data_IF_256612665513
#
_entry.id   IF_256612665513
#
_cell.length_a   1.000
_cell.length_b   1.000
_cell.length_c   1.000
_cell.angle_alpha   90.00
_cell.angle_beta   90.00
_cell.angle_gamma   90.00
#
_symmetry.space_group_name_H-M   'P 1'
#
loop_
_entity.id
_entity.type
_entity.pdbx_description
1 polymer ?
#
# COMPACT_ATOMS: atom_id res chain seq x y z
N UNK A 1 2.00 50.47 58.69
CA UNK A 1 0.95 51.26 59.65
C UNK A 1 -0.44 50.49 58.55
N UNK A 2 -1.20 49.76 59.20
CA UNK A 2 -2.53 49.48 59.09
C UNK A 2 -2.99 48.93 57.39
N UNK A 3 -3.38 47.67 56.73
CA UNK A 3 -4.41 46.52 57.55
C UNK A 3 -5.40 47.06 57.30
N UNK A 4 -6.86 46.07 56.60
CA UNK A 4 -7.78 45.80 56.52
C UNK A 4 -9.26 46.86 56.45
N UNK A 5 -9.83 46.79 55.90
CA UNK A 5 -11.40 46.73 55.97
C UNK A 5 -12.35 46.03 55.08
N UNK A 6 -12.91 45.26 55.72
CA UNK A 6 -14.04 44.30 55.43
C UNK A 6 -15.56 44.70 55.33
N UNK A 7 -16.28 43.85 54.82
CA UNK A 7 -17.76 43.27 54.59
C UNK A 7 -18.92 44.78 54.20
N UNK A 8 -19.52 43.95 53.18
CA UNK A 8 -20.99 43.67 54.02
C UNK A 8 -22.11 42.50 52.85
N UNK A 9 -22.54 41.88 53.41
CA UNK A 9 -23.38 40.81 52.66
C UNK A 9 -24.76 41.12 52.39
N UNK A 10 -25.18 40.25 51.29
CA UNK A 10 -26.47 40.16 50.61
C UNK A 10 -26.85 39.31 49.80
N UNK A 11 -27.78 38.13 50.16
CA UNK A 11 -28.49 37.12 49.57
C UNK A 11 -29.18 37.47 48.46
N UNK A 12 -29.30 36.72 47.57
CA UNK A 12 -30.30 35.41 47.45
C UNK A 12 -30.18 34.77 45.92
N UNK A 13 -30.70 33.51 45.63
CA UNK A 13 -31.60 32.67 44.68
C UNK A 13 -30.17 32.30 43.65
N UNK A 14 -29.79 30.36 44.31
CA UNK A 14 -30.07 29.59 42.99
C UNK A 14 -30.59 29.72 41.42
N UNK A 15 -29.76 29.42 40.52
CA UNK A 15 -30.49 28.49 39.26
C UNK A 15 -29.50 27.80 38.45
N UNK A 16 -29.01 27.33 38.11
CA UNK A 16 -28.64 26.48 36.99
C UNK A 16 -27.12 26.04 36.54
N UNK A 17 -26.58 25.28 37.27
CA UNK A 17 -25.43 24.59 36.75
C UNK A 17 -25.96 23.70 35.21
N UNK A 18 -25.27 24.85 34.03
CA UNK A 18 -25.41 23.69 33.01
C UNK A 18 -23.71 23.37 32.68
N UNK A 19 -23.51 21.98 33.30
CA UNK A 19 -22.12 21.28 32.80
C UNK A 19 -22.22 21.43 31.57
N UNK A 20 -21.77 22.32 30.64
CA UNK A 20 -20.93 21.88 29.37
C UNK A 20 -19.61 20.93 29.05
N UNK A 21 -20.03 19.78 28.92
CA UNK A 21 -19.61 18.83 28.54
C UNK A 21 -19.38 18.92 26.79
N UNK A 22 -18.66 19.75 26.70
CA UNK A 22 -17.79 20.62 26.04
C UNK A 22 -17.31 19.07 25.08
N UNK A 23 -17.73 18.25 24.58
CA UNK A 23 -16.89 17.06 23.57
C UNK A 23 -16.51 17.83 22.57
N UNK A 24 -15.34 18.44 22.71
CA UNK A 24 -14.69 18.89 21.32
C UNK A 24 -14.30 17.66 20.84
N UNK A 25 -15.44 17.36 20.14
CA UNK A 25 -15.05 16.34 18.56
C UNK A 25 -14.19 17.18 18.10
N UNK A 26 -13.17 17.46 18.20
CA UNK A 26 -12.23 17.62 16.58
C UNK A 26 -13.15 16.59 15.33
N UNK A 27 -13.73 16.52 14.66
CA UNK A 27 -14.16 16.76 13.74
C UNK A 27 -13.28 17.09 12.49
N UNK A 28 -11.96 16.20 12.56
CA UNK A 28 -11.38 16.14 11.45
C UNK A 28 -11.76 16.60 10.03
N UNK A 29 -11.68 17.73 9.33
CA UNK A 29 -12.79 17.99 8.60
C UNK A 29 -12.27 17.46 7.06
N UNK A 30 -11.99 16.18 7.23
CA UNK A 30 -11.49 15.53 6.00
C UNK A 30 -12.18 15.76 4.65
N UNK A 31 -11.89 16.33 3.86
CA UNK A 31 -12.86 16.52 2.25
C UNK A 31 -12.95 15.37 2.03
N UNK A 32 -14.59 15.09 1.33
CA UNK A 32 -14.73 14.43 1.57
C UNK A 32 -14.04 13.88 0.10
N UNK A 33 -13.58 12.37 0.25
CA UNK A 33 -12.46 12.21 -0.69
C UNK A 33 -12.99 12.31 -2.21
N UNK A 34 -11.63 12.57 -2.81
CA UNK A 34 -12.34 13.04 -4.85
C UNK A 34 -12.51 11.50 -5.01
N UNK A 35 -13.75 11.34 -5.46
CA UNK A 35 -13.92 10.26 -6.43
C UNK A 35 -13.52 10.56 -7.85
N UNK A 36 -12.59 9.77 -8.60
CA UNK A 36 -12.78 9.97 -10.01
C UNK A 36 -13.06 8.63 -11.40
N UNK A 37 -12.97 8.75 -12.32
CA UNK A 37 -13.28 7.55 -13.40
C UNK A 37 -12.04 7.53 -14.48
N UNK A 38 -11.36 7.14 -14.06
CA UNK A 38 -10.44 6.75 -15.26
C UNK A 38 -10.46 5.63 -16.11
N UNK A 39 -10.51 5.81 -17.55
CA UNK A 39 -10.30 4.37 -18.09
C UNK A 39 -11.56 3.21 -17.65
N UNK A 40 -12.77 3.59 -17.30
CA UNK A 40 -13.53 2.59 -16.73
C UNK A 40 -13.57 2.14 -15.14
N UNK A 41 -12.03 2.64 -14.94
CA UNK A 41 -11.83 2.38 -12.99
C UNK A 41 -12.34 3.17 -12.21
N UNK A 42 -13.43 3.21 -11.49
CA UNK A 42 -13.16 4.02 -10.11
C UNK A 42 -12.40 4.69 -9.01
N UNK A 43 -11.48 5.41 -9.19
CA UNK A 43 -10.30 5.85 -8.30
C UNK A 43 -10.70 6.69 -7.15
N UNK A 44 -10.64 6.59 -6.11
CA UNK A 44 -10.68 7.21 -4.72
C UNK A 44 -8.85 7.51 -4.15
N UNK A 45 -8.32 8.56 -4.55
CA UNK A 45 -6.56 9.10 -4.64
C UNK A 45 -6.96 9.46 -3.19
N UNK A 46 -8.04 10.31 -3.07
CA UNK A 46 -7.34 11.01 -1.94
C UNK A 46 -8.88 11.52 -0.99
N UNK A 47 -8.42 11.26 0.57
CA UNK A 47 -9.86 11.46 1.24
C UNK A 47 -10.36 10.20 1.38
N UNK A 48 -10.88 9.95 2.42
CA UNK A 48 -11.78 8.57 2.60
C UNK A 48 -13.23 9.21 3.83
N UNK A 49 -14.32 8.91 3.03
CA UNK A 49 -15.57 9.52 3.89
C UNK A 49 -15.07 9.45 5.57
N UNK A 50 -15.57 10.30 6.39
CA UNK A 50 -14.72 10.18 7.64
C UNK A 50 -15.06 8.94 8.54
N UNK A 51 -13.37 8.64 9.03
CA UNK A 51 -13.77 7.62 10.29
C UNK A 51 -14.68 8.25 10.90
N UNK A 52 -15.63 7.86 11.29
CA UNK A 52 -16.88 7.85 12.35
C UNK A 52 -16.80 7.81 13.50
N UNK A 53 -17.07 7.99 14.91
CA UNK A 53 -17.48 7.81 16.10
C UNK A 53 -18.51 6.49 15.98
N UNK A 54 -18.09 6.22 17.31
CA UNK A 54 -19.46 4.63 17.45
C UNK A 54 -20.32 5.19 17.49
N UNK A 55 -21.03 6.58 17.93
CA UNK A 55 -22.17 7.10 18.53
C UNK A 55 -22.71 7.61 16.92
N UNK A 56 -22.12 8.43 16.11
CA UNK A 56 -21.87 8.67 14.75
C UNK A 56 -22.76 7.09 14.10
N UNK A 57 -21.69 6.34 13.82
CA UNK A 57 -22.18 4.52 13.57
C UNK A 57 -23.36 4.29 13.79
N UNK A 58 -23.72 4.45 15.21
CA UNK A 58 -25.38 3.96 15.99
C UNK A 58 -26.10 4.49 15.28
N UNK A 59 -26.13 6.32 14.71
CA UNK A 59 -26.93 6.77 14.41
C UNK A 59 -27.44 6.45 12.58
N UNK A 60 -26.13 6.17 11.94
CA UNK A 60 -26.29 5.68 10.45
C UNK A 60 -26.67 4.79 10.66
N UNK A 61 -26.57 3.70 11.52
CA UNK A 61 -27.33 2.11 11.78
C UNK A 61 -28.63 2.24 11.28
N UNK A 62 -29.62 3.56 12.85
CA UNK A 62 -30.55 3.23 12.99
C UNK A 62 -31.67 3.97 12.33
N UNK A 63 -30.68 4.59 11.46
CA UNK A 63 -31.55 5.42 10.11
C UNK A 63 -32.44 4.52 9.51
N UNK A 64 -33.84 4.31 9.09
CA UNK A 64 -34.06 3.53 8.23
C UNK A 64 -34.33 4.38 7.04
N UNK A 65 -34.45 5.48 7.01
CA UNK A 65 -34.72 6.16 5.72
C UNK A 65 -33.63 6.53 4.61
N UNK A 66 -32.18 6.20 5.54
CA UNK A 66 -30.68 5.83 4.23
C UNK A 66 -31.12 4.09 3.93
N UNK A 67 -30.50 4.11 2.87
CA UNK A 67 -30.28 3.07 1.62
C UNK A 67 -29.14 2.21 1.84
N UNK A 68 -29.07 0.83 2.18
CA UNK A 68 -27.49 0.71 2.83
C UNK A 68 -27.29 -0.07 3.82
N UNK A 69 -26.85 -0.93 4.11
CA UNK A 69 -26.54 -1.86 5.36
C UNK A 69 -25.16 -2.14 6.37
N UNK A 70 -25.35 -2.50 6.67
CA UNK A 70 -24.09 -2.55 7.74
C UNK A 70 -22.85 -3.63 7.26
N UNK A 71 -21.86 -3.40 7.01
CA UNK A 71 -20.57 -4.21 6.42
C UNK A 71 -19.52 -4.02 7.97
N UNK A 72 -19.47 -5.44 8.16
CA UNK A 72 -18.48 -6.01 9.35
C UNK A 72 -17.55 -7.11 9.10
N UNK A 73 -16.46 -6.72 9.21
CA UNK A 73 -15.11 -7.54 8.81
C UNK A 73 -15.22 -8.54 10.59
N UNK A 74 -15.91 -9.85 10.59
CA UNK A 74 -15.73 -10.28 11.94
C UNK A 74 -14.27 -10.75 12.45
N UNK A 75 -13.50 -11.35 11.59
CA UNK A 75 -12.41 -11.80 11.57
C UNK A 75 -11.34 -11.56 10.34
N UNK A 76 -10.00 -10.87 10.78
CA UNK A 76 -8.92 -11.49 9.73
C UNK A 76 -7.66 -12.40 10.30
N UNK A 77 -8.19 -13.05 11.62
CA UNK A 77 -6.96 -13.84 12.28
C UNK A 77 -6.27 -15.13 11.49
N UNK A 78 -7.07 -15.54 10.51
CA UNK A 78 -6.58 -16.33 9.76
C UNK A 78 -5.96 -15.89 8.12
N UNK A 79 -6.18 -14.67 8.15
CA UNK A 79 -5.49 -13.69 6.87
C UNK A 79 -4.13 -13.95 7.54
N UNK A 80 -3.24 -14.27 6.58
CA UNK A 80 -1.67 -14.29 7.25
C UNK A 80 -0.86 -12.94 7.44
N UNK A 81 0.11 -13.22 6.30
CA UNK A 81 0.93 -12.08 6.34
C UNK A 81 0.79 -10.88 6.04
N UNK A 82 1.40 -9.32 6.61
CA UNK A 82 0.90 -7.96 6.35
C UNK A 82 0.67 -7.60 5.02
N UNK A 83 0.94 -7.98 4.05
CA UNK A 83 0.54 -7.41 2.55
C UNK A 83 -0.88 -8.40 2.86
N UNK A 84 -1.23 -9.28 2.99
CA UNK A 84 -2.59 -9.86 2.54
C UNK A 84 -3.58 -9.32 3.65
N UNK A 85 -2.97 -8.88 4.63
CA UNK A 85 -4.44 -8.15 5.50
C UNK A 85 -4.15 -6.44 4.88
N UNK A 86 -3.46 -6.08 4.25
CA UNK A 86 -3.60 -4.78 3.31
C UNK A 86 -4.50 -5.40 1.94
N UNK A 87 -4.61 -6.46 1.55
CA UNK A 87 -5.27 -6.95 0.35
C UNK A 87 -6.41 -7.12 0.88
N UNK A 88 -7.19 -7.44 2.16
CA UNK A 88 -8.65 -7.80 2.65
C UNK A 88 -9.17 -6.59 2.73
N UNK A 89 -8.50 -5.27 3.23
CA UNK A 89 -9.00 -4.37 3.94
C UNK A 89 -9.11 -3.50 2.16
N UNK A 90 -8.17 -3.45 1.66
CA UNK A 90 -8.71 -3.17 0.11
C UNK A 90 -9.90 -3.47 -0.40
N UNK A 91 -9.88 -4.99 -0.37
CA UNK A 91 -11.25 -5.78 -0.88
C UNK A 91 -12.27 -4.79 -0.14
N UNK A 92 -12.26 -4.89 1.06
CA UNK A 92 -13.47 -4.75 1.75
C UNK A 92 -13.95 -2.74 2.01
N UNK A 93 -12.78 -2.13 1.27
CA UNK A 93 -13.38 -0.89 0.88
C UNK A 93 -14.02 -1.09 -0.42
N UNK A 94 -13.38 -1.29 -1.27
CA UNK A 94 -14.25 -2.08 -2.96
C UNK A 94 -15.09 -2.47 -2.33
N UNK A 95 -15.54 -3.43 -1.45
CA UNK A 95 -17.20 -3.69 -1.98
C UNK A 95 -17.89 -2.80 -0.64
N UNK A 96 -17.64 -2.39 0.23
CA UNK A 96 -18.43 -1.46 0.56
C UNK A 96 -19.40 -0.02 -0.16
N UNK A 97 -17.78 0.19 -0.94
CA UNK A 97 -18.39 1.36 -2.17
C UNK A 97 -19.26 0.62 -2.85
N UNK A 98 -19.15 -0.36 -3.20
CA UNK A 98 -19.94 -1.09 -4.69
C UNK A 98 -21.64 -1.28 -3.66
N UNK A 99 -21.22 -2.11 -2.84
CA UNK A 99 -22.48 -2.35 -1.72
C UNK A 99 -23.24 -1.23 -1.47
N UNK A 100 -22.64 0.18 -1.53
CA UNK A 100 -23.03 1.25 -1.05
C UNK A 100 -23.57 1.25 0.45
N UNK A 101 -22.63 0.75 1.26
CA UNK A 101 -23.07 0.56 2.72
C UNK A 101 -22.65 1.50 3.36
N UNK A 102 -23.34 1.48 4.43
CA UNK A 102 -23.92 2.91 5.42
C UNK A 102 -22.62 3.15 6.19
N UNK A 103 -22.16 1.86 6.92
CA UNK A 103 -21.18 1.93 7.69
C UNK A 103 -20.53 0.35 7.47
N UNK A 104 -19.22 0.45 7.01
CA UNK A 104 -17.81 -0.27 7.09
C UNK A 104 -17.05 -0.58 8.34
N UNK A 105 -17.56 -1.70 9.13
CA UNK A 105 -16.80 -1.84 10.45
C UNK A 105 -15.31 -2.65 10.20
N UNK A 106 -14.08 -2.12 10.08
CA UNK A 106 -12.94 -3.00 10.44
C UNK A 106 -12.46 -2.92 11.74
N UNK A 107 -11.87 -4.02 11.57
CA UNK A 107 -10.37 -4.46 12.70
C UNK A 107 -9.91 -3.17 13.17
N UNK A 108 -8.96 -3.30 14.27
CA UNK A 108 -7.94 -2.30 14.23
C UNK A 108 -7.10 -2.55 13.63
N UNK A 109 -5.42 -1.37 13.46
CA UNK A 109 -4.40 -1.96 12.52
C UNK A 109 -4.25 -2.28 13.92
N UNK A 110 -3.33 -3.41 13.75
CA UNK A 110 -1.69 -3.58 13.98
C UNK A 110 -1.00 -2.75 14.34
N UNK A 111 -0.77 -2.12 15.08
CA UNK A 111 0.52 -1.18 14.83
C UNK A 111 1.95 -2.49 14.55
N UNK A 112 1.56 -3.41 14.90
CA UNK A 112 2.42 -4.43 14.82
C UNK A 112 2.21 -5.13 13.96
N UNK A 113 2.72 -4.87 12.58
CA UNK A 113 2.67 -6.00 11.25
C UNK A 113 2.79 -7.42 12.00
N UNK A 114 1.63 -7.92 11.67
CA UNK A 114 1.55 -9.81 11.99
C UNK A 114 3.07 -10.31 11.86
N UNK A 115 3.84 -10.80 12.80
CA UNK A 115 5.02 -11.25 12.65
C UNK A 115 4.66 -12.17 12.23
N UNK A 116 5.39 -13.07 11.55
CA UNK A 116 5.60 -14.33 10.94
C UNK A 116 5.19 -15.40 11.72
N UNK A 117 5.05 -15.15 12.72
CA UNK A 117 4.07 -16.56 14.18
C UNK A 117 3.15 -16.22 14.07
N UNK A 118 2.40 -15.03 13.95
CA UNK A 118 0.96 -14.98 13.35
C UNK A 118 0.42 -14.96 15.11
N UNK A 119 0.75 -13.94 16.02
CA UNK A 119 0.28 -13.31 17.32
C UNK A 119 -1.29 -13.07 17.67
N UNK A 120 -1.85 -13.00 18.30
CA UNK A 120 -3.06 -12.92 18.63
C UNK A 120 -3.42 -11.27 18.50
N UNK A 121 -4.46 -11.44 17.20
CA UNK A 121 -4.94 -10.21 17.72
C UNK A 121 -5.54 -9.60 18.41
N UNK A 122 -5.77 -8.08 18.76
CA UNK A 122 -6.74 -7.45 19.75
C UNK A 122 -7.10 -5.98 19.21
N UNK A 123 -8.35 -6.51 19.46
CA UNK A 123 -9.40 -5.60 18.29
C UNK A 123 -9.73 -4.32 19.17
N UNK A 124 -10.13 -2.85 18.99
CA UNK A 124 -10.50 -1.88 18.81
C UNK A 124 -11.20 -1.62 17.49
N UNK A 125 -11.99 -0.62 17.02
CA UNK A 125 -12.88 -0.74 16.04
C UNK A 125 -12.67 0.49 15.04
N UNK A 126 -12.44 0.23 13.98
CA UNK A 126 -12.37 1.74 13.00
C UNK A 126 -13.12 1.57 12.03
N UNK A 127 -14.28 2.50 12.10
CA UNK A 127 -15.42 2.70 11.22
C UNK A 127 -15.30 3.63 10.66
N UNK A 128 -15.72 3.16 9.25
CA UNK A 128 -15.99 3.92 8.04
C UNK A 128 -17.23 4.36 7.14
N UNK A 129 -17.84 5.44 6.86
CA UNK A 129 -18.72 5.22 6.33
C UNK A 129 -19.25 5.76 4.76
N UNK A 130 -19.65 5.07 3.84
CA UNK A 130 -19.98 5.76 2.32
C UNK A 130 -21.53 6.27 2.35
N UNK A 131 -22.06 6.63 3.49
CA UNK A 131 -23.65 7.07 3.20
C UNK A 131 -23.75 8.58 2.44
N UNK A 132 -22.67 9.37 2.60
CA UNK A 132 -22.43 10.59 2.34
C UNK A 132 -21.99 10.25 0.59
N UNK A 133 -22.76 10.29 -0.18
CA UNK A 133 -22.71 10.48 -1.57
C UNK A 133 -22.85 11.91 -2.16
N UNK A 134 -21.91 12.49 -2.23
CA UNK A 134 -21.83 13.75 -2.57
C UNK A 134 -22.06 13.50 -4.67
N UNK A 135 -23.26 12.87 -4.25
CA UNK A 135 -24.12 13.28 -5.64
C UNK A 135 -24.64 14.79 -6.16
N UNK A 136 -24.55 15.86 -5.66
CA UNK A 136 -25.24 16.91 -5.72
C UNK A 136 -24.10 17.23 -7.38
N UNK A 137 -22.88 16.79 -7.31
CA UNK A 137 -22.79 16.28 -8.69
C UNK A 137 -23.49 15.12 -9.30
N UNK A 138 -24.15 15.53 -10.31
CA UNK A 138 -24.40 14.38 -11.11
C UNK A 138 -23.60 13.23 -11.73
N UNK A 139 -23.93 12.03 -11.74
CA UNK A 139 -22.83 11.03 -12.14
C UNK A 139 -22.34 12.06 -13.90
N UNK A 140 -20.94 12.13 -13.78
CA UNK A 140 -20.49 12.83 -15.18
C UNK A 140 -21.57 11.56 -16.28
N UNK A 141 -22.22 12.75 -16.48
CA UNK A 141 -23.06 12.97 -17.86
C UNK A 141 -22.75 12.18 -19.25
N UNK A 142 -22.14 11.05 -18.85
CA UNK A 142 -21.98 9.81 -19.95
C UNK A 142 -22.02 10.46 -21.62
N UNK A 143 -20.69 10.61 -22.26
CA UNK A 143 -20.69 10.94 -23.61
C UNK A 143 -20.48 9.38 -23.95
N UNK A 144 -21.53 8.77 -25.18
CA UNK A 144 -21.68 7.44 -25.65
C UNK A 144 -20.41 6.74 -26.04
N UNK A 145 -20.09 5.65 -25.28
CA UNK A 145 -19.56 4.32 -25.90
C UNK A 145 -18.86 3.81 -24.25
N UNK A 146 -20.02 2.74 -24.17
CA UNK A 146 -20.35 1.88 -23.05
C UNK A 146 -18.94 1.08 -22.28
N UNK A 147 -18.72 1.26 -20.85
CA UNK A 147 -18.34 0.76 -19.95
C UNK A 147 -19.26 1.45 -18.57
N UNK A 148 -19.32 0.46 -17.49
CA UNK A 148 -20.76 -0.10 -17.30
C UNK A 148 -21.75 0.85 -16.28
N UNK A 149 -23.07 0.41 -16.76
CA UNK A 149 -24.28 1.53 -15.99
C UNK A 149 -25.10 0.71 -14.91
N UNK A 150 -24.69 0.19 -14.03
CA UNK A 150 -25.20 -0.90 -13.41
C UNK A 150 -24.69 -0.98 -11.81
N UNK A 151 -24.15 -0.38 -11.23
CA UNK A 151 -23.74 0.09 -10.11
C UNK A 151 -25.23 0.39 -9.26
N UNK A 152 -25.96 1.18 -9.69
CA UNK A 152 -26.89 1.55 -8.83
C UNK A 152 -28.03 0.58 -8.57
N UNK A 153 -28.48 -0.58 -9.16
CA UNK A 153 -28.96 -1.81 -9.04
C UNK A 153 -28.73 -2.89 -7.60
N UNK A 154 -27.47 -2.44 -7.36
CA UNK A 154 -26.53 -3.62 -6.28
C UNK A 154 -27.14 -2.80 -4.64
N UNK A 155 -27.39 -1.76 -4.22
CA UNK A 155 -27.85 -1.43 -3.26
C UNK A 155 -29.08 -2.23 -2.54
N UNK A 156 -28.41 -2.45 -1.43
CA UNK A 156 -29.56 -3.11 -0.20
C UNK A 156 -29.92 -4.71 -0.74
N UNK A 157 -29.44 -5.07 -1.94
CA UNK A 157 -29.93 -6.69 -2.33
C UNK A 157 -29.12 -7.40 -1.68
N UNK A 158 -29.76 -7.99 -0.52
CA UNK A 158 -29.01 -8.75 0.10
C UNK A 158 -28.55 -10.24 -0.15
N UNK A 159 -29.40 -10.72 -1.34
CA UNK A 159 -28.48 -11.35 -2.61
C UNK A 159 -27.06 -11.27 -3.20
N UNK A 160 -27.19 -9.89 -3.66
CA UNK A 160 -25.81 -9.72 -4.03
C UNK A 160 -24.66 -8.83 -2.81
N UNK A 161 -25.19 -8.09 -1.86
CA UNK A 161 -24.55 -7.21 -0.58
C UNK A 161 -24.59 -7.78 -0.04
N UNK A 162 -23.57 -8.85 0.79
CA UNK A 162 -23.58 -9.08 2.58
C UNK A 162 -23.92 -7.92 3.54
N UNK A 163 -24.00 -8.92 4.81
CA UNK A 163 -23.69 -7.77 6.17
C UNK A 163 -22.85 -7.87 6.80
N UNK A 164 -21.89 -9.52 6.64
CA UNK A 164 -21.19 -9.74 7.66
C UNK A 164 -20.45 -10.88 6.38
N UNK A 165 -18.64 -10.60 6.43
CA UNK A 165 -17.96 -11.37 5.80
C UNK A 165 -17.42 -11.91 6.44
N UNK A 166 -16.74 -13.07 6.30
CA UNK A 166 -15.42 -14.18 6.86
C UNK A 166 -14.42 -13.72 6.03
N UNK A 167 -13.56 -13.80 6.01
CA UNK A 167 -12.51 -14.18 4.98
C UNK A 167 -11.86 -15.19 5.31
N UNK A 168 -11.82 -16.54 4.29
CA UNK A 168 -11.49 -17.59 4.41
C UNK A 168 -9.87 -17.59 4.65
N UNK A 169 -9.37 -17.75 5.55
CA UNK A 169 -7.50 -17.55 5.61
C UNK A 169 -6.72 -18.00 4.17
N UNK A 170 -7.18 -18.54 3.37
CA UNK A 170 -6.29 -19.41 2.48
C UNK A 170 -5.94 -18.32 1.53
N UNK A 171 -6.48 -17.45 0.95
CA UNK A 171 -6.51 -16.54 0.42
C UNK A 171 -6.90 -14.74 0.13
N UNK A 172 -5.97 -13.91 0.66
CA UNK A 172 -6.49 -12.65 1.15
C UNK A 172 -7.34 -11.68 0.31
N UNK A 173 -7.61 -11.96 -0.89
CA UNK A 173 -8.22 -11.75 -1.80
C UNK A 173 -9.69 -12.52 -2.42
N UNK A 174 -9.53 -13.72 -1.76
CA UNK A 174 -10.51 -14.69 -2.11
C UNK A 174 -11.70 -14.56 -1.32
N UNK A 175 -12.28 -13.17 -1.32
CA UNK A 175 -14.13 -13.87 -0.85
C UNK A 175 -14.25 -14.82 -2.20
N UNK A 176 -14.86 -15.68 -1.18
CA UNK A 176 -15.80 -16.60 -2.34
C UNK A 176 -16.95 -16.46 -2.05
N UNK A 177 -18.27 -16.75 -2.83
CA UNK A 177 -19.62 -16.98 -3.30
C UNK A 177 -19.63 -15.35 -3.08
N UNK A 178 -18.90 -14.25 -4.01
CA UNK A 178 -19.34 -13.35 -3.88
C UNK A 178 -20.22 -13.25 -5.43
N UNK A 179 -21.37 -12.99 -5.67
CA UNK A 179 -22.36 -12.45 -6.63
C UNK A 179 -21.38 -11.77 -7.71
N UNK A 180 -20.98 -12.31 -9.32
CA UNK A 180 -20.47 -11.61 -10.55
C UNK A 180 -20.48 -10.33 -10.71
N UNK A 181 -21.83 -9.64 -10.57
CA UNK A 181 -22.05 -8.65 -10.59
C UNK A 181 -20.84 -7.31 -9.55
N UNK A 182 -21.26 -8.25 -8.05
CA UNK A 182 -20.14 -7.78 -7.30
C UNK A 182 -18.96 -7.50 -7.34
N UNK A 183 -18.35 -8.87 -7.73
CA UNK A 183 -16.82 -8.82 -8.10
C UNK A 183 -16.23 -8.61 -9.25
N UNK A 184 -17.27 -7.90 -10.36
CA UNK A 184 -16.97 -6.97 -11.38
C UNK A 184 -16.94 -5.87 -11.15
N UNK A 185 -17.70 -5.31 -9.86
CA UNK A 185 -17.59 -4.11 -9.43
C UNK A 185 -16.26 -3.63 -8.47
N UNK A 186 -16.27 -4.76 -7.78
CA UNK A 186 -14.48 -4.56 -6.70
C UNK A 186 -13.59 -4.44 -7.82
N UNK A 187 -13.09 -5.48 -9.03
CA UNK A 187 -12.63 -5.12 -9.71
C UNK A 187 -11.96 -3.47 -10.31
N UNK A 188 -13.03 -3.02 -10.60
CA UNK A 188 -12.96 -1.65 -11.08
C UNK A 188 -13.40 -0.78 -10.40
N UNK A 189 -13.04 -0.94 -8.94
CA UNK A 189 -13.13 0.01 -8.01
C UNK A 189 -11.44 -0.07 -6.99
N UNK A 190 -11.23 1.24 -6.88
CA UNK A 190 -9.96 1.33 -6.09
C UNK A 190 -10.08 2.46 -4.92
N UNK A 191 -10.25 2.32 -3.90
CA UNK A 191 -10.32 3.44 -2.59
C UNK A 191 -9.08 3.82 -1.83
N UNK A 192 -7.88 4.42 -3.03
CA UNK A 192 -6.79 4.37 -1.93
C UNK A 192 -6.43 5.61 -0.97
N UNK A 193 -7.49 6.01 -1.36
CA UNK A 193 -7.78 7.36 -0.32
C UNK A 193 -8.56 6.59 1.34
N UNK A 194 -8.67 5.91 1.00
CA UNK A 194 -9.60 4.99 2.02
C UNK A 194 -8.53 4.21 2.83
N UNK A 195 -7.67 3.15 2.01
CA UNK A 195 -6.53 3.01 2.31
C UNK A 195 -5.77 3.84 2.83
N UNK A 196 -5.48 4.66 2.37
CA UNK A 196 -4.35 5.57 3.00
C UNK A 196 -4.89 6.16 4.43
N UNK A 197 -6.43 6.57 4.85
CA UNK A 197 -6.74 7.00 5.86
C UNK A 197 -6.76 5.75 6.89
N UNK A 198 -7.24 4.41 6.80
CA UNK A 198 -7.01 3.65 7.63
C UNK A 198 -5.86 3.35 7.67
N UNK A 199 -4.30 3.28 7.11
CA UNK A 199 -3.33 2.95 7.29
C UNK A 199 -2.75 4.50 7.82
N UNK A 200 -3.06 5.56 7.97
CA UNK A 200 -2.71 6.46 8.47
C UNK A 200 -1.64 7.03 9.78
N UNK A 201 -2.43 6.05 10.91
CA UNK A 201 -1.79 5.91 12.29
C UNK A 201 -0.50 4.59 11.89
N UNK A 202 -0.64 3.58 11.58
CA UNK A 202 0.75 3.01 11.00
C UNK A 202 1.52 3.67 10.00
N UNK A 203 1.21 4.15 9.03
CA UNK A 203 1.96 5.08 8.43
C UNK A 203 2.79 6.26 8.81
N UNK A 204 2.52 6.70 10.24
CA UNK A 204 3.06 7.94 10.87
C UNK A 204 2.75 8.54 10.57
N UNK A 205 1.94 9.01 9.87
CA UNK A 205 1.93 10.83 8.74
C UNK A 205 2.62 11.15 8.09
N UNK A 206 2.94 12.70 7.41
CA UNK A 206 4.12 12.82 6.80
C UNK A 206 5.07 13.29 7.43
N UNK A 207 5.20 13.10 8.44
CA UNK A 207 6.23 13.16 9.21
C UNK A 207 7.11 12.30 9.66
N UNK A 208 6.30 10.90 9.53
CA UNK A 208 7.34 9.62 9.85
C UNK A 208 7.95 9.37 8.51
N UNK A 209 7.77 10.51 7.26
CA UNK A 209 8.73 9.90 6.70
C UNK A 209 9.85 11.04 6.73
N UNK A 210 11.33 11.27 7.28
CA UNK A 210 12.41 12.43 7.19
C UNK A 210 12.37 12.71 5.70
N UNK A 211 11.72 14.62 5.90
CA UNK A 211 11.87 15.04 5.16
C UNK A 211 12.94 14.98 4.43
N UNK A 212 12.74 14.38 2.81
CA UNK A 212 14.54 14.71 2.25
C UNK A 212 14.67 16.41 3.00
N UNK A 213 16.25 15.92 3.47
CA UNK A 213 16.74 17.35 4.08
C UNK A 213 17.05 17.96 2.95
N UNK A 214 16.24 19.06 2.90
CA UNK A 214 16.01 19.87 1.64
C UNK A 214 18.07 20.45 1.88
N UNK A 215 18.57 19.84 1.37
CA UNK A 215 20.26 20.28 0.89
C UNK A 215 20.10 21.11 0.18
N UNK A 216 19.99 22.21 0.62
CA UNK A 216 20.18 23.55 -0.44
C UNK A 216 19.85 23.34 -1.96
N UNK A 217 19.28 23.77 -2.20
CA UNK A 217 18.22 23.89 -3.77
C UNK A 217 18.60 25.13 -3.83
N UNK A 218 20.27 25.76 -3.68
CA UNK A 218 19.97 27.17 -4.03
C UNK A 218 21.62 26.44 -4.79
N UNK A 219 21.69 27.08 -6.26
CA UNK A 219 22.58 26.91 -7.05
C UNK A 219 22.70 25.72 -8.44
N UNK A 220 21.34 25.76 -9.19
CA UNK A 220 21.17 25.17 -10.23
C UNK A 220 21.45 26.09 -11.30
N UNK A 221 22.12 27.29 -10.95
CA UNK A 221 22.23 28.33 -11.93
C UNK A 221 24.17 28.78 -11.92
N UNK A 222 24.66 28.06 -11.33
CA UNK A 222 26.50 27.99 -12.05
C UNK A 222 27.19 27.21 -12.80
N UNK A 223 26.90 27.52 -14.53
CA UNK A 223 28.03 27.98 -15.35
C UNK A 223 28.83 26.57 -15.02
N UNK A 224 29.22 25.51 -15.21
CA UNK A 224 30.42 24.96 -15.25
C UNK A 224 31.51 25.17 -16.03
N UNK A 225 32.38 25.99 -14.95
CA UNK A 225 33.70 26.56 -15.87
C UNK A 225 34.59 25.25 -15.45
N UNK A 226 34.96 24.86 -16.14
CA UNK A 226 35.70 23.60 -16.26
C UNK A 226 37.50 23.84 -15.95
N UNK A 227 37.00 24.30 -14.45
CA UNK A 227 38.79 23.83 -13.29
C UNK A 227 38.94 22.52 -13.37
N UNK A 228 40.21 22.26 -14.35
CA UNK A 228 40.62 20.71 -14.47
C UNK A 228 41.52 21.16 -13.49
N UNK A 229 41.65 20.43 -12.28
CA UNK A 229 42.91 20.12 -11.34
C UNK A 229 42.32 19.93 -10.07
N UNK A 230 41.33 19.34 -9.59
CA UNK A 230 40.87 18.70 -8.18
C UNK A 230 40.93 16.99 -8.07
N UNK A 231 41.96 16.36 -7.56
CA UNK A 231 41.52 15.03 -7.36
C UNK A 231 41.04 14.64 -6.19
N UNK A 232 39.48 15.52 -5.68
CA UNK A 232 38.77 15.06 -4.59
C UNK A 232 37.73 14.06 -5.35
N UNK A 233 37.57 13.24 -4.51
CA UNK A 233 36.05 12.24 -5.38
C UNK A 233 35.22 12.86 -5.52
N UNK A 234 35.18 13.42 -6.31
CA UNK A 234 33.37 13.87 -6.80
C UNK A 234 32.28 13.19 -6.17
N UNK A 235 31.78 13.64 -5.32
CA UNK A 235 30.51 13.22 -4.45
C UNK A 235 29.38 13.37 -5.62
N UNK A 236 29.13 12.20 -6.31
CA UNK A 236 28.02 12.47 -7.41
C UNK A 236 26.91 12.77 -6.58
N UNK A 237 26.10 13.65 -7.10
CA UNK A 237 24.42 13.50 -6.53
C UNK A 237 24.33 12.54 -7.47
N UNK A 238 23.69 11.55 -6.87
CA UNK A 238 23.13 10.36 -7.15
C UNK A 238 21.59 10.63 -6.96
N UNK A 239 21.07 9.49 -7.85
CA UNK A 239 19.58 9.84 -8.19
C UNK A 239 18.36 9.68 -6.76
N UNK A 240 19.13 10.01 -5.75
CA UNK A 240 17.92 9.84 -4.19
C UNK A 240 17.99 8.26 -4.03
N UNK A 241 17.50 7.85 -3.03
CA UNK A 241 17.41 6.57 -1.77
C UNK A 241 17.16 5.61 -2.57
N UNK A 242 17.63 4.17 -2.84
CA UNK A 242 16.75 3.06 -3.03
C UNK A 242 16.48 2.26 -2.23
N UNK A 243 15.54 1.64 -2.21
CA UNK A 243 15.20 0.50 -0.85
C UNK A 243 14.75 -0.92 -2.03
N UNK A 244 15.69 -1.94 -2.05
CA UNK A 244 15.37 -3.24 -2.47
C UNK A 244 14.77 -4.32 -1.75
N UNK A 245 13.57 -4.42 -1.56
CA UNK A 245 12.88 -5.40 -1.28
C UNK A 245 12.60 -6.84 -2.15
N UNK A 246 13.58 -7.40 -0.70
CA UNK A 246 13.69 -9.05 -1.67
C UNK A 246 13.15 -9.93 -0.72
N UNK A 247 11.90 -10.79 -1.45
CA UNK A 247 11.13 -11.61 -0.99
C UNK A 247 11.98 -12.73 -0.53
N UNK A 248 12.08 -13.16 0.59
CA UNK A 248 12.58 -14.69 1.48
C UNK A 248 11.48 -15.31 2.26
N UNK A 249 12.14 -16.91 2.92
CA UNK A 249 11.13 -16.92 4.00
C UNK A 249 10.16 -18.48 3.49
N UNK A 250 8.93 -18.00 3.34
CA UNK A 250 7.96 -18.94 3.29
C UNK A 250 8.03 -19.86 1.95
N UNK A 251 8.27 -18.72 0.49
CA UNK A 251 8.36 -19.28 -0.43
C UNK A 251 9.28 -20.46 -0.91
N UNK A 252 10.29 -19.99 -0.45
CA UNK A 252 11.86 -21.20 0.13
C UNK A 252 11.76 -22.29 0.29
N UNK A 253 10.16 -22.27 1.28
CA UNK A 253 10.04 -23.91 2.26
C UNK A 253 9.71 -24.69 1.27
N UNK A 254 10.42 -26.19 1.29
CA UNK A 254 10.13 -27.52 0.86
C UNK A 254 8.48 -27.34 0.99
N UNK A 255 8.03 -28.32 -0.10
CA UNK A 255 6.70 -28.58 -0.05
C UNK A 255 5.38 -27.50 -0.03
N UNK A 256 5.76 -25.97 -0.07
CA UNK A 256 4.78 -24.70 -0.23
C UNK A 256 3.58 -24.54 -0.95
N UNK A 257 2.85 -24.74 -1.13
CA UNK A 257 1.75 -24.16 -2.16
C UNK A 257 2.28 -22.55 -2.72
N UNK A 258 2.87 -22.12 -2.43
CA UNK A 258 3.27 -20.41 -3.01
C UNK A 258 4.52 -20.70 -3.80
N UNK A 259 5.18 -21.57 -4.04
CA UNK A 259 5.73 -22.20 -5.54
C UNK A 259 5.47 -21.48 -6.56
N UNK A 260 4.50 -20.79 -6.85
CA UNK A 260 3.76 -19.88 -8.25
C UNK A 260 3.95 -18.47 -8.09
N UNK A 261 4.96 -17.88 -6.62
CA UNK A 261 5.24 -16.83 -6.56
C UNK A 261 6.42 -16.68 -6.78
N UNK A 262 7.16 -17.11 -7.93
CA UNK A 262 8.35 -17.11 -8.44
C UNK A 262 9.13 -15.58 -7.92
N UNK A 263 10.41 -15.40 -8.11
CA UNK A 263 10.66 -14.20 -7.57
C UNK A 263 12.21 -13.80 -8.55
N UNK A 264 12.26 -12.23 -8.22
CA UNK A 264 12.72 -12.15 -9.66
C UNK A 264 14.24 -12.72 -9.70
N UNK A 265 15.32 -13.13 -10.76
CA UNK A 265 15.96 -13.37 -10.77
C UNK A 265 17.89 -12.65 -10.38
N UNK A 266 18.77 -12.64 -9.99
CA UNK A 266 19.75 -12.26 -9.25
C UNK A 266 19.49 -10.45 -10.51
N UNK A 267 20.21 -10.97 -12.03
CA UNK A 267 20.35 -10.00 -12.57
C UNK A 267 19.29 -8.95 -12.55
N UNK A 268 18.09 -9.32 -12.28
CA UNK A 268 16.99 -7.94 -12.17
C UNK A 268 17.83 -7.36 -11.34
N UNK A 269 18.11 -7.77 -9.55
CA UNK A 269 18.96 -6.45 -9.05
C UNK A 269 19.60 -6.08 -9.64
N UNK A 270 21.05 -6.62 -10.10
CA UNK A 270 21.94 -6.29 -10.64
C UNK A 270 21.73 -5.20 -11.83
N UNK A 271 20.61 -5.35 -12.44
CA UNK A 271 20.61 -4.21 -13.68
C UNK A 271 19.42 -3.16 -12.41
N UNK A 272 18.69 -3.35 -11.89
CA UNK A 272 18.21 -1.83 -10.73
C UNK A 272 19.81 -0.96 -10.94
N UNK A 273 20.37 -1.73 -9.89
CA UNK A 273 21.65 -1.26 -9.44
C UNK A 273 22.28 -0.29 -9.75
N UNK A 274 22.57 -1.24 -11.03
CA UNK A 274 23.77 -0.13 -12.29
C UNK A 274 22.55 0.72 -13.07
N UNK A 275 21.00 0.85 -13.35
CA UNK A 275 20.58 1.63 -13.67
C UNK A 275 20.87 3.35 -13.49
N UNK A 276 21.32 3.69 -12.34
CA UNK A 276 21.21 5.17 -11.68
C UNK A 276 22.72 4.54 -10.81
N UNK A 277 23.43 6.21 -10.51
CA UNK A 277 24.01 6.09 -9.65
C UNK A 277 23.38 6.50 -7.83
N UNK A 278 23.48 5.99 -7.27
CA UNK A 278 21.96 5.92 -6.39
C UNK A 278 22.86 6.46 -4.94
N UNK A 279 22.74 7.61 -4.02
CA UNK A 279 23.05 8.20 -3.04
C UNK A 279 22.80 7.13 -2.11
N UNK A 280 22.01 6.28 -1.51
CA UNK A 280 21.87 5.20 -0.36
C UNK A 280 21.28 4.01 -1.20
N UNK A 281 21.34 2.85 -0.62
CA UNK A 281 20.91 2.16 -0.99
C UNK A 281 20.75 0.77 -0.08
N UNK A 282 19.59 0.22 0.20
CA UNK A 282 18.70 -0.07 1.06
C UNK A 282 18.23 -1.67 0.81
N UNK A 283 18.80 -2.69 1.11
CA UNK A 283 18.26 -4.16 0.93
C UNK A 283 17.78 -4.58 2.18
N UNK A 284 16.25 -4.88 1.96
CA UNK A 284 15.63 -5.10 3.11
C UNK A 284 14.89 -6.88 2.48
N UNK A 285 15.02 -7.76 3.44
CA UNK A 285 14.06 -9.38 3.35
C UNK A 285 14.17 -9.69 4.54
N UNK A 286 13.16 -10.54 4.61
CA UNK A 286 12.95 -11.51 5.97
C UNK A 286 12.68 -12.81 5.95
N UNK A 287 13.65 -13.29 6.48
CA UNK A 287 13.59 -15.05 6.36
C UNK A 287 14.79 -15.37 7.39
N UNK A 288 14.78 -16.62 7.66
CA UNK A 288 16.00 -17.61 8.28
C UNK A 288 17.44 -17.89 7.15
N UNK A 289 18.00 -18.36 7.72
CA UNK A 289 19.18 -18.08 7.27
C UNK A 289 19.22 -18.93 5.96
N UNK A 290 18.64 -20.49 6.28
CA UNK A 290 18.19 -21.60 4.79
C UNK A 290 17.34 -21.44 4.09
N UNK A 291 16.50 -20.47 4.31
CA UNK A 291 15.43 -19.87 3.52
C UNK A 291 15.57 -18.18 2.96
N UNK A 292 16.44 -17.72 3.17
CA UNK A 292 17.14 -16.70 2.58
C UNK A 292 16.69 -17.27 0.56
N UNK A 293 16.20 -15.88 0.27
CA UNK A 293 16.52 -15.83 -1.29
C UNK A 293 18.27 -15.86 -1.24
N UNK A 294 18.62 -16.93 -3.05
CA UNK A 294 19.59 -16.96 -3.29
C UNK A 294 20.22 -15.54 -4.06
N UNK A 295 19.06 -15.02 -4.35
CA UNK A 295 19.98 -13.80 -5.06
C UNK A 295 20.27 -12.68 -3.75
N UNK A 296 19.50 -12.43 -2.85
CA UNK A 296 20.18 -11.74 -1.74
C UNK A 296 21.11 -12.30 -1.18
N UNK A 297 21.64 -13.49 -1.28
CA UNK A 297 22.47 -14.11 -0.74
C UNK A 297 24.24 -13.80 -1.60
N UNK A 298 23.99 -13.89 -2.96
CA UNK A 298 24.95 -13.20 -3.68
C UNK A 298 25.01 -11.64 -3.26
N UNK A 299 23.71 -11.06 -3.47
CA UNK A 299 24.07 -9.28 -3.14
C UNK A 299 24.80 -9.18 -2.01
N UNK A 300 24.62 -9.87 -1.23
CA UNK A 300 25.24 -9.59 -0.13
C UNK A 300 26.80 -9.65 0.17
N UNK A 301 26.92 -10.77 -0.67
CA UNK A 301 28.50 -11.32 -0.87
C UNK A 301 29.37 -10.14 -1.97
N UNK A 302 28.61 -9.88 -2.82
CA UNK A 302 28.92 -8.39 -3.44
C UNK A 302 29.40 -7.42 -2.81
N UNK A 303 28.75 -6.77 -1.77
CA UNK A 303 28.41 -5.78 -0.59
C UNK A 303 30.01 -6.39 -0.08
N UNK A 304 29.81 -6.90 0.69
CA UNK A 304 30.43 -7.38 1.74
C UNK A 304 32.45 -7.12 1.28
N UNK A 305 32.56 -7.28 0.03
CA UNK A 305 33.56 -7.37 -0.97
C UNK A 305 33.95 -5.47 -1.85
N UNK A 306 33.03 -5.09 -0.89
CA UNK A 306 33.16 -3.60 -1.53
C UNK A 306 32.58 -3.01 -2.69
N UNK A 307 32.12 -3.93 -3.51
CA UNK A 307 31.68 -3.67 -5.12
C UNK A 307 30.47 -2.82 -4.89
N UNK A 308 29.65 -2.81 -4.17
CA UNK A 308 28.47 -1.83 -4.40
C UNK A 308 28.68 -0.59 -3.80
N UNK A 309 29.99 -0.15 -3.36
CA UNK A 309 29.92 1.30 -2.59
C UNK A 309 30.05 1.37 -1.15
N UNK A 310 30.29 2.18 -0.33
CA UNK A 310 30.00 2.43 1.25
C UNK A 310 28.64 2.95 1.70
N UNK A 311 27.94 3.14 0.74
CA UNK A 311 26.52 3.54 1.27
C UNK A 311 25.27 2.89 0.73
N UNK A 312 25.65 1.11 1.32
CA UNK A 312 24.75 -0.04 1.11
C UNK A 312 24.59 -0.43 2.20
N UNK A 313 23.15 -0.54 2.60
CA UNK A 313 22.85 -0.96 4.04
C UNK A 313 21.97 -2.45 3.61
N UNK A 314 22.43 -3.74 4.32
CA UNK A 314 21.46 -4.85 4.36
C UNK A 314 20.92 -5.12 5.79
N UNK A 315 19.88 -5.59 5.28
CA UNK A 315 18.73 -5.38 6.42
C UNK A 315 18.17 -7.01 6.60
N UNK A 316 18.60 -7.84 7.32
CA UNK A 316 18.00 -8.97 7.22
C UNK A 316 16.91 -9.15 8.36
N UNK A 317 17.48 -8.61 9.82
CA UNK A 317 17.11 -8.84 10.58
C UNK A 317 16.62 -7.59 11.18
N UNK A 318 15.60 -6.87 10.47
CA UNK A 318 15.41 -5.77 11.11
C UNK A 318 13.60 -6.28 11.43
N UNK A 319 13.13 -5.19 12.76
CA UNK A 319 11.60 -5.28 12.59
C UNK A 319 10.51 -4.78 11.54
N UNK A 320 9.46 -5.83 11.35
CA UNK A 320 8.84 -5.27 9.99
C UNK A 320 8.44 -4.42 9.64
N UNK A 321 8.09 -3.54 10.46
CA UNK A 321 7.95 -2.05 11.04
C UNK A 321 8.85 -0.91 10.10
N UNK A 322 10.39 -1.00 10.58
CA UNK A 322 11.40 -0.41 9.89
C UNK A 322 11.32 -0.25 8.68
N UNK A 323 11.40 -1.77 8.33
CA UNK A 323 11.50 -2.24 6.90
C UNK A 323 10.00 -1.59 6.18
N UNK A 324 9.42 -1.31 6.53
CA UNK A 324 8.06 -0.83 5.36
C UNK A 324 8.59 0.44 5.60
N UNK A 325 8.54 1.41 6.48
CA UNK A 325 8.88 2.75 6.82
C UNK A 325 9.74 2.58 5.81
N UNK A 326 10.98 1.86 6.16
CA UNK A 326 12.22 2.62 4.34
C UNK A 326 11.78 2.15 3.39
N UNK A 327 10.64 1.53 3.01
CA UNK A 327 10.13 1.14 1.77
C UNK A 327 9.02 2.65 1.37
N UNK A 328 7.91 2.40 2.67
CA UNK A 328 7.43 3.73 2.05
C UNK A 328 8.14 5.29 1.98
N UNK A 329 9.13 5.42 2.49
CA UNK A 329 9.72 6.44 2.46
C UNK A 329 10.72 6.74 1.22
N UNK A 330 10.70 5.78 0.58
CA UNK A 330 12.44 5.78 -0.34
C UNK A 330 12.00 6.38 -1.41
N UNK A 331 13.22 7.13 -1.84
CA UNK A 331 12.96 8.04 -3.47
C UNK A 331 12.55 6.91 -4.65
N UNK A 332 12.73 5.60 -4.49
CA UNK A 332 12.94 4.85 -5.39
C UNK A 332 12.98 3.62 -5.07
N UNK A 333 11.86 2.30 -5.40
CA UNK A 333 11.51 1.27 -4.51
C UNK A 333 11.95 0.09 -5.64
N UNK A 334 12.81 -0.84 -5.66
CA UNK A 334 12.72 -2.03 -6.31
C UNK A 334 11.89 -3.31 -5.82
N UNK A 335 11.03 -4.03 -6.11
CA UNK A 335 10.33 -4.84 -5.44
C UNK A 335 10.32 -6.27 -5.75
N UNK A 336 10.35 -6.99 -5.49
CA UNK A 336 9.48 -8.41 -5.40
C UNK A 336 8.62 -9.37 -5.77
N UNK A 337 7.67 -9.96 -5.99
CA UNK A 337 6.65 -10.56 -6.48
C UNK A 337 6.11 -11.14 -4.82
N UNK A 338 4.96 -10.16 -4.05
CA UNK A 338 4.96 -10.41 -3.17
C UNK A 338 3.33 -9.70 -3.56
N UNK A 339 2.48 -9.87 -2.14
CA UNK A 339 1.41 -9.57 -1.70
C UNK A 339 1.44 -7.86 -1.56
N UNK A 340 2.63 -8.05 -0.39
CA UNK A 340 3.41 -6.70 0.16
C UNK A 340 3.63 -5.46 -1.07
N UNK A 341 4.28 -5.77 -2.03
CA UNK A 341 4.48 -4.99 -3.43
C UNK A 341 2.97 -4.13 -3.27
N UNK A 342 1.65 -4.95 -3.54
CA UNK A 342 0.50 -3.63 -3.31
C UNK A 342 0.30 -2.49 -2.55
N UNK A 343 0.70 -3.14 -1.67
CA UNK A 343 0.76 -1.96 -0.11
C UNK A 343 2.06 -0.97 -0.80
N UNK A 344 3.03 -1.46 -0.91
CA UNK A 344 3.93 -0.21 -1.47
C UNK A 344 3.94 0.47 -2.70
N UNK A 345 3.23 0.03 -3.56
CA UNK A 345 2.59 0.77 -4.94
C UNK A 345 1.81 1.66 -4.58
N UNK A 346 0.83 1.56 -3.81
CA UNK A 346 -0.25 2.24 -3.62
C UNK A 346 -0.21 3.53 -2.41
N UNK A 347 1.26 3.19 -1.78
CA UNK A 347 1.00 4.05 -0.52
C UNK A 347 2.77 5.18 -0.41
N UNK A 348 3.60 4.25 -1.04
CA UNK A 348 4.91 4.86 -1.54
C UNK A 348 4.81 6.34 -1.65
N UNK A 349 6.20 6.78 -0.91
CA UNK A 349 6.45 8.29 -1.52
C UNK A 349 6.91 8.28 -2.85
N UNK A 350 7.64 7.01 -3.11
CA UNK A 350 8.68 6.57 -3.46
C UNK A 350 8.23 7.31 -5.66
N UNK A 351 8.83 7.99 -6.14
CA UNK A 351 8.94 8.80 -7.20
C UNK A 351 9.14 7.70 -8.67
N UNK A 352 9.67 6.80 -8.22
CA UNK A 352 10.14 5.37 -9.52
C UNK A 352 10.14 4.39 -8.81
N UNK A 353 9.74 3.37 -9.40
CA UNK A 353 9.34 1.76 -9.16
C UNK A 353 9.96 0.85 -10.34
N UNK A 354 10.64 -0.11 -9.84
CA UNK A 354 11.26 -0.96 -10.44
C UNK A 354 10.42 -2.05 -9.99
N UNK A 355 9.47 -2.90 -11.15
CA UNK A 355 8.70 -4.03 -10.68
C UNK A 355 9.50 -4.91 -11.52
N UNK A 356 8.88 -6.40 -10.66
CA UNK A 356 9.62 -7.77 -11.18
C UNK A 356 9.15 -8.08 -12.42
N UNK A 357 8.16 -7.66 -13.20
CA UNK A 357 7.91 -7.82 -14.04
C UNK A 357 7.82 -6.95 -15.59
N UNK A 358 7.11 -7.57 -16.36
CA UNK A 358 7.45 -6.86 -17.79
C UNK A 358 6.21 -5.31 -17.67
N UNK A 359 6.37 -4.60 -18.42
CA UNK A 359 5.54 -3.86 -18.86
C UNK A 359 3.91 -4.05 -19.40
N UNK A 360 4.48 -5.09 -19.86
CA UNK A 360 3.28 -5.22 -21.16
C UNK A 360 2.21 -6.32 -20.16
N UNK A 361 0.99 -6.56 -19.81
CA UNK A 361 0.15 -7.52 -19.24
C UNK A 361 0.79 -9.27 -19.94
N UNK A 362 0.59 -9.87 -19.25
CA UNK A 362 0.85 -11.62 -19.89
C UNK A 362 -0.37 -12.02 -20.26
N UNK A 363 -0.17 -12.26 -21.59
CA UNK A 363 -1.61 -12.87 -22.59
C UNK A 363 -1.49 -14.20 -21.36
N UNK A 364 -2.75 -14.60 -21.05
CA UNK A 364 -3.15 -15.34 -20.38
C UNK A 364 -3.22 -15.28 -18.68
N UNK A 365 -2.63 -14.20 -18.19
CA UNK A 365 -2.98 -13.52 -16.48
C UNK A 365 -4.23 -12.64 -16.28
N UNK A 366 -5.33 -12.99 -16.88
CA UNK A 366 -6.51 -12.37 -16.75
C UNK A 366 -7.17 -13.27 -15.62
N UNK A 367 -6.55 -14.16 -15.13
CA UNK A 367 -7.52 -14.84 -13.44
C UNK A 367 -6.38 -14.69 -12.13
N UNK A 368 -5.25 -14.32 -12.25
CA UNK A 368 -4.88 -13.30 -11.54
C UNK A 368 -5.37 -12.26 -11.06
N UNK A 369 -6.54 -11.81 -10.14
CA UNK A 369 -6.33 -10.82 -9.54
C UNK A 369 -5.46 -9.85 -9.54
N UNK A 370 -5.22 -9.02 -10.37
CA UNK A 370 -3.71 -8.48 -10.51
C UNK A 370 -3.94 -7.10 -10.04
N UNK A 371 -4.01 -6.50 -8.89
CA UNK A 371 -4.05 -5.58 -8.77
C UNK A 371 -2.76 -4.26 -8.87
N UNK A 372 -1.89 -4.68 -9.36
CA UNK A 372 -1.22 -3.78 -9.93
C UNK A 372 -0.54 -4.29 -10.89
N UNK A 373 -1.08 -4.09 -12.33
CA UNK A 373 0.10 -3.72 -13.30
C UNK A 373 0.93 -2.78 -13.31
N UNK A 374 1.88 -2.39 -14.66
CA UNK A 374 2.50 -1.04 -14.28
C UNK A 374 1.35 0.16 -14.87
N UNK A 375 0.32 -0.84 -16.14
CA UNK A 375 -0.58 0.21 -16.11
C UNK A 375 -1.57 0.88 -15.70
N UNK A 376 -1.72 0.31 -14.22
CA UNK A 376 -2.34 0.58 -13.24
C UNK A 376 -1.94 1.51 -12.39
N UNK A 377 -0.55 1.21 -12.18
CA UNK A 377 0.38 2.58 -11.86
C UNK A 377 0.12 3.42 -12.28
N UNK A 378 0.46 3.45 -13.69
CA UNK A 378 0.83 4.50 -14.37
C UNK A 378 -0.58 5.51 -14.81
N UNK A 379 -1.45 4.69 -14.60
CA UNK A 379 -2.83 5.63 -14.82
C UNK A 379 -3.45 6.35 -13.46
N UNK A 380 -3.30 5.55 -12.08
CA UNK A 380 -3.24 5.96 -11.12
C UNK A 380 -2.49 7.66 -10.51
N UNK A 381 -0.84 7.35 -11.12
CA UNK A 381 0.50 8.26 -10.45
C UNK A 381 0.92 8.39 -11.87
N UNK A 382 0.29 9.42 -12.46
CA UNK A 382 1.28 9.82 -13.49
C UNK A 382 2.20 10.38 -13.06
N UNK A 383 2.56 11.03 -12.28
CA UNK A 383 3.80 11.29 -11.84
C UNK A 383 4.94 10.76 -11.55
N UNK A 384 4.82 9.10 -11.24
CA UNK A 384 5.88 8.28 -10.93
C UNK A 384 6.63 7.81 -12.11
N UNK A 385 8.01 7.56 -12.21
CA UNK A 385 8.14 6.48 -13.56
C UNK A 385 8.02 4.99 -12.90
N UNK A 386 8.21 4.41 -13.67
CA UNK A 386 7.64 2.56 -13.62
C UNK A 386 8.23 1.96 -14.59
N UNK A 387 9.51 1.01 -13.92
CA UNK A 387 10.16 0.27 -14.89
C UNK A 387 9.71 -0.84 -14.77
N UNK A 388 9.82 -2.26 -15.97
CA UNK A 388 9.56 -3.20 -16.13
C UNK A 388 10.83 -4.38 -16.14
N UNK A 389 10.86 -5.57 -16.03
CA UNK A 389 11.76 -6.40 -17.02
C UNK A 389 11.84 -6.56 -18.22
N UNK A 390 12.63 -5.75 -18.39
CA UNK A 390 12.91 -6.11 -20.50
C UNK A 390 13.34 -7.77 -20.47
N UNK A 391 12.71 -9.19 -21.12
CA UNK A 391 12.89 -9.99 -20.75
C UNK A 391 13.80 -10.16 -22.43
N UNK A 392 14.81 -11.04 -22.24
CA UNK A 392 15.37 -11.16 -23.79
C UNK A 392 14.47 -12.58 -24.64
N UNK A 393 13.86 -13.51 -24.33
CA UNK A 393 12.76 -14.26 -24.62
C UNK A 393 11.84 -14.38 -24.21
N UNK A 394 10.41 -14.14 -24.60
CA UNK A 394 8.99 -13.82 -23.64
C UNK A 394 8.25 -15.23 -23.70
N UNK A 395 9.19 -16.12 -23.88
CA UNK A 395 8.31 -17.42 -23.87
C UNK A 395 8.34 -18.80 -23.06
N UNK A 396 10.11 -19.17 -22.32
CA UNK A 396 10.27 -19.91 -21.92
C UNK A 396 11.57 -19.80 -20.71
N UNK A 397 11.90 -18.52 -20.39
CA UNK A 397 13.47 -18.63 -20.35
C UNK A 397 13.42 -18.37 -18.74
N UNK A 398 12.30 -18.05 -17.60
CA UNK A 398 12.89 -18.23 -16.50
C UNK A 398 11.33 -19.01 -15.58
N UNK A 399 11.91 -20.09 -15.68
CA UNK A 399 10.88 -21.25 -14.89
C UNK A 399 10.34 -21.08 -13.59
N UNK A 400 11.29 -19.96 -12.68
CA UNK A 400 10.94 -20.02 -11.51
C UNK A 400 9.66 -19.32 -10.83
N UNK A 401 8.91 -18.75 -12.00
CA UNK A 401 8.05 -17.81 -12.22
C UNK A 401 6.84 -19.07 -11.88
N UNK A 402 6.66 -20.05 -12.76
CA UNK A 402 5.87 -21.35 -12.87
C UNK A 402 5.82 -22.28 -11.94
N UNK A 403 7.43 -22.44 -11.44
CA UNK A 403 7.37 -23.22 -10.22
C UNK A 403 8.90 -23.48 -9.45
N UNK A 404 8.51 -23.53 -8.40
CA UNK A 404 9.76 -23.46 -7.18
C UNK A 404 9.98 -24.65 -6.90
N UNK A 405 11.06 -25.11 -7.13
CA UNK A 405 11.55 -26.31 -6.68
C UNK A 405 13.36 -26.46 -6.17
N UNK A 406 13.65 -25.85 -4.99
CA UNK A 406 15.25 -25.42 -4.10
C UNK A 406 16.35 -26.65 -5.51
N UNK A 407 15.33 -27.95 -5.54
CA UNK A 407 17.21 -28.49 -6.50
C UNK A 407 17.60 -28.01 -7.51
N UNK A 408 15.99 -27.30 -8.53
CA UNK A 408 16.48 -27.13 -10.00
C UNK A 408 16.19 -25.41 -9.50
N UNK A 409 16.08 -24.65 -9.46
CA UNK A 409 15.47 -23.12 -9.63
C UNK A 409 16.49 -22.58 -9.01
N UNK A 410 17.45 -23.30 -7.48
CA UNK A 410 18.21 -22.16 -7.03
C UNK A 410 19.38 -21.46 -8.10
N UNK A 411 19.68 -22.11 -8.77
CA UNK A 411 21.21 -22.06 -9.57
C UNK A 411 20.48 -21.23 -10.65
N UNK A 412 19.31 -21.19 -11.24
CA UNK A 412 18.85 -20.42 -12.09
C UNK A 412 18.39 -19.35 -11.65
N UNK A 413 17.90 -18.60 -10.57
CA UNK A 413 17.84 -17.31 -9.58
C UNK A 413 18.70 -16.91 -10.06
N UNK A 414 20.26 -17.22 -9.58
CA UNK A 414 21.27 -16.66 -9.55
C UNK A 414 22.38 -16.13 -10.68
N UNK A 415 21.88 -17.53 -11.96
CA UNK A 415 22.91 -17.48 -13.23
C UNK A 415 22.05 -17.21 -13.87
N UNK A 416 20.73 -17.02 -14.28
CA UNK A 416 19.52 -16.76 -15.45
C UNK A 416 20.02 -15.43 -15.94
N UNK A 417 20.34 -15.78 -17.11
CA UNK A 417 21.10 -14.23 -18.36
C UNK A 417 19.55 -14.23 -18.91
N UNK A 418 18.45 -14.30 -18.73
CA UNK A 418 16.72 -14.05 -19.26
C UNK A 418 16.58 -12.84 -19.37
N UNK A 419 17.10 -11.98 -18.64
CA UNK A 419 17.32 -10.39 -18.24
C UNK A 419 17.56 -9.75 -18.62
N UNK A 420 17.23 -8.98 -20.21
CA UNK A 420 17.76 -8.22 -21.15
C UNK A 420 18.48 -6.93 -20.47
N UNK A 421 17.52 -6.26 -19.29
CA UNK A 421 17.65 -5.04 -19.10
C UNK A 421 16.53 -4.62 -18.12
N UNK A 422 15.72 -3.33 -18.14
CA UNK A 422 15.13 -2.62 -17.68
C UNK A 422 14.33 -1.54 -18.79
N UNK A 423 12.77 -1.93 -19.28
CA UNK A 423 12.15 -0.76 -19.58
C UNK A 423 11.30 0.42 -18.72
N UNK A 424 11.06 1.34 -19.35
CA UNK A 424 9.98 2.20 -19.13
C UNK A 424 8.76 1.66 -19.64
N UNK A 425 7.98 1.67 -18.65
CA UNK A 425 6.59 1.77 -18.57
C UNK A 425 5.65 3.01 -19.29
N UNK A 426 6.07 3.83 -18.18
CA UNK A 426 5.48 5.28 -17.68
C UNK A 426 6.81 5.51 -16.45
#
# INVERSE_FOLDING_TARGET
>A
MWASVRRMVGATMVSMLTAGTGLHMESVTANGGVIDVRHGVVVQDRGCPQAISPDEADIRRSTRGWPGGVLTLSSIERIGRSGNHYMAISTLFSMAFCCQVKVLELPDMDWRLPTESGERFKSSTNLFSFSQRHTNRAPPQYINGSLPTDFEGLQGRLDVCPHERLIDGTHANHIRGLHPHLQKCMRNVKMRGCEAAYLKESLGGEHACPSPQRQLAEREDESAQLVAGTTSPLERRGAGSLVVHVRSGDIFKPGTIYHQYGQPPLLYYLAVIASKPWNKMSFVTSGEDDLLNPAYRVIEGINSQGLLGTNVEMHKDRPLWEDLQAMLCADSLALSHSTFTNLLLAHSRAKRFFLPWGCEPQVGDTTLNHFANATMICLQRSEVEVYGIEWRTTSEAYTVYDSWDPSSNLLEMVVSDSVKGMQRCC
#
